data_IF_716438110225
#
_entry.id   IF_716438110225
#
_cell.length_a   1.000
_cell.length_b   1.000
_cell.length_c   1.000
_cell.angle_alpha   90.00
_cell.angle_beta   90.00
_cell.angle_gamma   90.00
#
_symmetry.space_group_name_H-M   'P 1'
#
loop_
_entity.id
_entity.type
_entity.pdbx_description
1 polymer ?
#
# COMPACT_ATOMS: atom_id res chain seq x y z
N UNK A 1 -15.21 -11.35 -7.32
CA UNK A 1 -14.67 -11.73 -5.79
C UNK A 1 -14.01 -10.43 -5.73
N UNK A 2 -13.56 -9.42 -4.57
CA UNK A 2 -13.25 -8.02 -4.49
C UNK A 2 -11.66 -8.90 -3.72
N UNK A 3 -11.02 -8.10 -3.90
CA UNK A 3 -9.46 -8.26 -3.21
C UNK A 3 -9.16 -7.05 -2.63
N UNK A 4 -8.21 -6.55 -1.82
CA UNK A 4 -7.99 -5.37 -1.59
C UNK A 4 -6.08 -6.05 -1.17
N UNK A 5 -5.36 -5.69 -2.06
CA UNK A 5 -3.63 -5.82 -0.71
C UNK A 5 -3.45 -4.38 -0.30
N UNK A 6 -3.17 -4.35 0.72
CA UNK A 6 -2.30 -3.34 0.96
C UNK A 6 -0.91 -3.53 1.53
N UNK A 7 -0.41 -2.68 0.96
CA UNK A 7 1.49 -2.43 1.23
C UNK A 7 2.26 -1.28 0.41
N UNK A 8 3.11 -0.59 1.46
CA UNK A 8 3.64 0.84 1.39
C UNK A 8 4.16 1.01 -0.07
N UNK A 9 5.24 -0.41 -0.54
CA UNK A 9 5.98 -0.79 -1.80
C UNK A 9 5.51 -1.43 -2.74
N UNK A 10 4.22 -0.94 -3.54
CA UNK A 10 3.57 -1.70 -4.59
C UNK A 10 5.20 -2.73 -5.69
N UNK A 11 5.00 -3.56 -5.80
CA UNK A 11 4.10 -4.64 -5.46
C UNK A 11 4.30 -5.66 -4.53
N UNK A 12 5.74 -5.18 -4.03
CA UNK A 12 6.23 -5.83 -2.84
C UNK A 12 5.91 -7.64 -2.65
N UNK A 13 5.30 -7.85 -1.83
CA UNK A 13 5.75 -9.29 -1.93
C UNK A 13 4.51 -10.25 -2.75
N UNK A 14 3.59 -9.24 -3.57
CA UNK A 14 2.74 -10.22 -3.97
C UNK A 14 2.75 -9.92 -5.37
N UNK A 15 3.85 -9.48 -5.91
CA UNK A 15 3.92 -9.19 -7.88
C UNK A 15 3.22 -9.95 -8.17
N UNK A 16 3.66 -11.57 -8.06
CA UNK A 16 2.62 -12.38 -8.88
C UNK A 16 1.31 -13.03 -8.86
N UNK A 17 1.19 -13.24 -7.30
CA UNK A 17 -0.39 -13.28 -6.62
C UNK A 17 -1.42 -11.90 -7.16
N UNK A 18 -1.01 -11.31 -7.26
CA UNK A 18 -2.17 -10.29 -7.25
C UNK A 18 -2.55 -9.99 -8.65
N UNK A 19 -1.31 -10.40 -9.54
CA UNK A 19 -1.95 -10.54 -11.38
C UNK A 19 -2.57 -11.80 -11.12
N UNK A 20 -2.21 -12.51 -10.67
CA UNK A 20 -2.87 -13.97 -10.96
C UNK A 20 -4.36 -14.26 -10.71
N UNK A 21 -4.40 -13.31 -9.54
CA UNK A 21 -6.11 -13.52 -9.11
C UNK A 21 -6.61 -12.66 -9.98
N UNK A 22 -5.93 -11.25 -10.55
CA UNK A 22 -6.48 -10.52 -11.37
C UNK A 22 -7.46 -10.70 -12.96
N UNK A 23 -6.22 -12.38 -12.61
CA UNK A 23 -6.75 -12.57 -13.97
C UNK A 23 -8.14 -13.79 -14.56
N UNK A 24 -8.74 -13.87 -12.90
CA UNK A 24 -9.54 -14.69 -12.87
C UNK A 24 -10.71 -14.21 -13.47
N UNK A 25 -11.85 -14.04 -14.14
CA UNK A 25 -13.02 -13.67 -14.78
C UNK A 25 -14.04 -13.27 -13.83
N UNK A 26 -14.27 -12.11 -13.11
CA UNK A 26 -15.21 -11.72 -11.97
C UNK A 26 -14.58 -11.38 -11.21
N UNK A 27 -12.86 -11.05 -11.20
CA UNK A 27 -12.52 -10.97 -9.77
C UNK A 27 -11.69 -9.27 -9.63
N UNK A 28 -11.92 -8.36 -8.63
CA UNK A 28 -11.61 -6.93 -8.69
C UNK A 28 -10.75 -7.07 -7.71
N UNK A 29 -9.75 -7.05 -7.95
CA UNK A 29 -7.99 -6.87 -7.52
C UNK A 29 -7.51 -5.23 -7.54
N UNK A 30 -7.51 -4.88 -6.26
CA UNK A 30 -6.75 -3.42 -6.25
C UNK A 30 -6.03 -3.68 -5.13
N UNK A 31 -4.82 -2.51 -5.08
CA UNK A 31 -3.64 -3.04 -4.66
C UNK A 31 -3.64 -0.92 -4.05
N UNK A 32 -3.42 -0.81 -2.19
CA UNK A 32 -3.52 0.52 -1.87
C UNK A 32 -2.00 0.45 -1.52
N UNK A 33 -1.24 1.26 -1.96
CA UNK A 33 0.30 1.56 -1.95
C UNK A 33 0.72 3.21 -1.96
N UNK A 34 1.88 3.57 -1.41
CA UNK A 34 2.07 5.11 -1.93
C UNK A 34 2.36 5.12 -2.78
N UNK A 35 2.79 6.78 -3.17
CA UNK A 35 2.34 6.96 -4.85
C UNK A 35 4.02 6.84 -5.32
N UNK A 36 4.33 6.91 -6.85
CA UNK A 36 4.80 6.53 -7.94
C UNK A 36 5.32 5.22 -7.62
N UNK A 37 5.03 3.98 -7.20
CA UNK A 37 4.87 2.60 -7.72
C UNK A 37 4.35 2.14 -9.07
N UNK A 38 5.29 1.15 -9.16
CA UNK A 38 4.79 0.31 -10.96
C UNK A 38 3.55 -0.35 -10.62
N UNK A 39 3.15 0.07 -11.46
CA UNK A 39 1.81 -0.87 -12.18
C UNK A 39 1.72 -2.43 -12.19
N UNK A 40 0.07 -2.79 -12.34
CA UNK A 40 0.54 -4.34 -11.99
C UNK A 40 -0.38 -4.87 -12.83
N UNK A 41 -0.17 -5.57 -13.77
CA UNK A 41 -1.21 -6.29 -14.86
C UNK A 41 -2.55 -6.87 -14.28
N UNK A 42 -3.61 -6.25 -14.93
CA UNK A 42 -5.05 -6.26 -14.40
C UNK A 42 -5.79 -6.13 -12.87
N UNK A 43 -4.30 -5.18 -12.22
CA UNK A 43 -4.60 -4.99 -10.75
C UNK A 43 -5.01 -3.03 -10.58
N UNK A 44 -6.11 -3.13 -9.73
CA UNK A 44 -6.47 -1.39 -9.79
C UNK A 44 -5.17 -1.08 -8.87
N UNK A 45 -4.34 -0.11 -9.35
CA UNK A 45 -3.35 0.59 -8.23
C UNK A 45 -4.38 1.85 -7.60
N UNK A 46 -4.50 2.18 -5.92
CA UNK A 46 -5.35 2.91 -5.34
C UNK A 46 -3.99 3.53 -4.88
N UNK A 47 -3.72 4.71 -4.45
CA UNK A 47 -2.48 5.61 -3.75
C UNK A 47 -3.32 6.87 -2.79
N UNK A 48 -1.87 6.55 -1.92
CA UNK A 48 -2.62 7.62 -0.98
C UNK A 48 -0.77 8.42 -0.12
N UNK A 49 -1.74 9.33 -0.26
CA UNK A 49 -0.20 10.67 0.79
C UNK A 49 -0.37 10.62 2.03
N UNK A 50 1.20 10.59 2.46
CA UNK A 50 1.23 10.96 3.89
C UNK A 50 1.38 12.51 4.34
N UNK A 51 0.44 12.75 5.25
CA UNK A 51 0.17 14.36 5.84
C UNK A 51 1.17 14.46 6.43
N UNK A 52 2.17 14.12 6.70
CA UNK A 52 3.05 14.92 6.97
C UNK A 52 4.37 12.98 7.10
N UNK A 53 5.72 13.11 7.44
CA UNK A 53 6.23 13.01 7.87
C UNK A 53 6.34 12.89 9.63
N UNK A 54 7.26 11.59 10.01
CA UNK A 54 8.04 11.70 11.51
C UNK A 54 8.20 13.00 12.31
N UNK A 55 8.33 13.31 13.00
CA UNK A 55 8.89 14.84 13.63
C UNK A 55 9.87 14.56 14.15
N UNK A 56 11.18 15.52 13.22
CA UNK A 56 12.74 15.54 13.21
C UNK A 56 13.07 15.14 14.79
N UNK A 57 12.00 15.93 16.22
CA UNK A 57 12.30 15.83 17.72
C UNK A 57 12.11 14.47 17.74
N UNK A 58 11.42 13.38 16.96
CA UNK A 58 10.62 12.40 17.85
C UNK A 58 12.06 11.05 18.41
N UNK A 59 11.71 10.77 19.64
CA UNK A 59 12.66 10.20 20.22
C UNK A 59 12.89 9.04 18.97
N UNK A 60 14.38 8.37 18.62
CA UNK A 60 14.71 7.39 17.69
C UNK A 60 14.06 6.09 18.18
N UNK A 61 13.40 5.78 19.36
CA UNK A 61 13.23 4.59 19.68
C UNK A 61 11.34 4.64 19.37
N UNK A 62 10.96 5.97 19.11
CA UNK A 62 9.46 6.29 18.69
C UNK A 62 9.53 6.22 17.12
N UNK A 63 10.35 6.45 16.58
CA UNK A 63 10.28 7.06 15.49
C UNK A 63 9.55 6.06 14.34
N UNK A 64 9.44 4.49 14.51
CA UNK A 64 8.77 3.55 13.94
C UNK A 64 6.93 3.37 14.43
N UNK A 65 6.63 3.63 15.30
CA UNK A 65 5.82 3.34 16.03
C UNK A 65 4.97 5.07 15.38
N UNK A 66 5.58 5.99 15.39
CA UNK A 66 5.09 7.40 14.89
C UNK A 66 4.58 7.20 13.11
N UNK A 67 5.72 6.26 12.47
CA UNK A 67 5.54 6.27 11.19
C UNK A 67 4.22 5.43 10.98
N UNK A 68 4.02 4.18 11.72
CA UNK A 68 3.03 3.20 11.49
C UNK A 68 1.48 3.82 12.13
N UNK A 69 1.46 4.68 12.79
CA UNK A 69 0.47 5.21 12.94
C UNK A 69 0.17 6.10 11.83
N UNK A 70 1.21 7.14 11.09
CA UNK A 70 1.37 7.98 10.08
C UNK A 70 0.60 6.85 8.74
N UNK A 71 1.05 6.06 8.77
CA UNK A 71 0.67 5.37 7.63
C UNK A 71 -0.58 4.25 8.00
N UNK A 72 -0.95 3.85 8.73
CA UNK A 72 -2.01 3.66 9.39
C UNK A 72 -3.51 4.51 9.17
N UNK A 73 -3.44 5.94 9.61
CA UNK A 73 -3.95 6.79 9.51
C UNK A 73 -4.10 7.25 7.70
N UNK A 74 -3.49 7.90 7.17
CA UNK A 74 -3.07 7.89 5.78
C UNK A 74 -3.76 6.85 4.76
N UNK A 75 -4.35 5.92 5.19
CA UNK A 75 -4.77 4.02 4.62
C UNK A 75 -6.07 4.19 4.90
N UNK A 76 -6.62 4.65 6.40
CA UNK A 76 -8.11 5.07 6.39
C UNK A 76 -8.92 5.63 5.38
#
# INVERSE_FOLDING_TARGET
MKILFVHQNCPGQYKHLAPALAARKGWDVRFLTRPGKPDMAGVTKVEYDLAREPGKQTHRYLINLESAVLYGWAAA
#
